data_IF_642443545259
#
_entry.id   IF_642443545259
#
_cell.length_a   1.000
_cell.length_b   1.000
_cell.length_c   1.000
_cell.angle_alpha   90.00
_cell.angle_beta   90.00
_cell.angle_gamma   90.00
#
_symmetry.space_group_name_H-M   'P 1'
#
loop_
_entity.id
_entity.type
_entity.pdbx_description
1 polymer ?
#
# COMPACT_ATOMS: atom_id res chain seq x y z
N UNK A 1 -13.12 37.94 27.88
CA UNK A 1 -13.94 36.62 27.49
C UNK A 1 -14.26 35.84 29.26
N UNK A 2 -15.43 36.03 29.39
CA UNK A 2 -15.84 35.14 30.67
C UNK A 2 -15.05 33.50 30.06
N UNK A 3 -14.47 33.11 30.97
CA UNK A 3 -14.31 31.26 30.95
C UNK A 3 -16.02 30.75 30.38
N UNK A 4 -16.82 31.01 30.84
CA UNK A 4 -18.10 30.26 30.58
C UNK A 4 -18.60 30.67 29.33
N UNK A 5 -18.37 31.94 28.56
CA UNK A 5 -18.63 32.82 27.30
C UNK A 5 -17.48 31.39 26.13
N UNK A 6 -16.72 31.31 26.82
CA UNK A 6 -15.88 30.79 26.12
C UNK A 6 -15.74 28.94 26.16
N UNK A 7 -16.74 28.39 26.77
CA UNK A 7 -17.24 26.82 27.68
C UNK A 7 -18.58 27.06 26.33
N UNK A 8 -19.39 28.26 26.14
CA UNK A 8 -20.65 27.76 25.49
C UNK A 8 -20.74 28.11 23.83
N UNK A 9 -19.00 29.23 23.49
CA UNK A 9 -18.90 28.39 21.94
C UNK A 9 -18.69 27.48 22.01
N UNK A 10 -17.27 26.62 22.47
CA UNK A 10 -16.82 25.08 22.25
C UNK A 10 -17.99 24.17 22.68
N UNK A 11 -19.03 24.36 23.64
CA UNK A 11 -20.31 23.32 23.39
C UNK A 11 -21.48 23.77 22.39
N UNK A 12 -21.48 24.58 22.13
CA UNK A 12 -22.62 25.15 21.27
C UNK A 12 -21.71 24.32 19.39
N UNK A 13 -20.39 24.19 19.33
CA UNK A 13 -20.19 23.80 17.91
C UNK A 13 -19.57 22.25 18.35
N UNK A 14 -19.75 22.44 19.45
CA UNK A 14 -20.07 20.30 19.76
C UNK A 14 -20.66 19.40 19.49
N UNK A 15 -22.03 20.42 20.17
CA UNK A 15 -23.38 19.64 19.76
C UNK A 15 -23.75 20.13 18.26
N UNK A 16 -23.00 20.65 17.40
CA UNK A 16 -23.11 21.14 16.01
C UNK A 16 -22.74 19.96 15.50
N UNK A 17 -21.37 19.86 15.83
CA UNK A 17 -20.54 18.50 15.17
C UNK A 17 -21.33 17.28 15.55
N UNK A 18 -21.74 16.96 16.44
CA UNK A 18 -22.08 15.66 16.98
C UNK A 18 -23.72 15.62 16.05
N UNK A 19 -24.43 16.75 15.89
CA UNK A 19 -26.01 16.53 14.62
C UNK A 19 -25.30 16.35 13.62
N UNK A 20 -24.64 16.90 13.28
CA UNK A 20 -23.64 16.84 11.77
C UNK A 20 -23.63 15.23 11.53
N UNK A 21 -22.18 15.07 12.68
CA UNK A 21 -21.69 13.64 12.46
C UNK A 21 -23.11 12.52 12.30
N UNK A 22 -24.12 12.70 13.19
CA UNK A 22 -25.11 12.00 13.44
C UNK A 22 -25.85 11.64 12.31
N UNK A 23 -26.44 12.97 11.32
CA UNK A 23 -27.10 13.12 10.04
C UNK A 23 -26.10 12.40 9.36
N UNK A 24 -24.86 12.51 9.32
CA UNK A 24 -24.09 11.96 8.13
C UNK A 24 -23.99 10.39 8.38
N UNK A 25 -24.17 9.79 9.50
CA UNK A 25 -24.27 8.40 9.71
C UNK A 25 -25.27 8.06 9.45
N UNK A 26 -26.65 8.68 9.24
CA UNK A 26 -27.88 8.12 9.00
C UNK A 26 -27.89 8.27 7.68
N UNK A 27 -27.39 9.28 6.93
CA UNK A 27 -28.15 9.11 6.21
C UNK A 27 -27.04 8.89 4.88
N UNK A 28 -25.75 8.78 4.96
CA UNK A 28 -24.51 8.22 4.01
C UNK A 28 -24.02 7.07 4.04
N UNK A 29 -23.97 6.72 5.93
CA UNK A 29 -22.95 5.79 5.47
C UNK A 29 -23.63 4.12 6.04
N UNK A 30 -25.06 4.14 5.96
CA UNK A 30 -25.59 3.30 6.21
C UNK A 30 -27.32 2.98 6.04
N UNK A 31 -27.45 3.46 4.57
CA UNK A 31 -28.62 3.39 3.55
C UNK A 31 -29.25 2.11 3.85
N UNK A 32 -28.19 1.08 4.10
CA UNK A 32 -28.77 -0.15 3.63
C UNK A 32 -28.33 -1.30 4.87
N UNK A 33 -27.86 -0.74 5.97
CA UNK A 33 -27.58 -1.83 6.58
C UNK A 33 -28.92 -1.39 8.34
N UNK A 34 -29.10 -2.79 8.14
CA UNK A 34 -30.39 -3.53 8.77
C UNK A 34 -30.85 -3.45 10.34
N UNK A 35 -29.15 -3.53 10.72
CA UNK A 35 -29.12 -3.35 12.05
C UNK A 35 -28.29 -2.01 12.88
N UNK A 36 -29.93 -1.31 13.45
CA UNK A 36 -29.49 -0.29 14.05
C UNK A 36 -29.27 -0.09 15.24
N UNK A 37 -28.41 -0.38 15.69
CA UNK A 37 -27.42 -0.18 17.18
C UNK A 37 -27.09 1.33 17.51
N UNK A 38 -28.05 1.85 17.89
CA UNK A 38 -28.46 3.27 18.63
C UNK A 38 -26.54 3.70 18.74
N UNK A 39 -26.34 2.54 20.05
CA UNK A 39 -24.65 2.72 20.24
C UNK A 39 -23.66 3.06 19.27
N UNK A 40 -23.29 2.31 18.57
CA UNK A 40 -22.67 2.39 17.14
C UNK A 40 -22.63 3.98 16.89
N UNK A 41 -23.86 4.37 16.49
CA UNK A 41 -24.26 5.70 16.15
C UNK A 41 -23.49 6.68 17.34
N UNK A 42 -24.04 6.54 18.38
CA UNK A 42 -23.77 7.37 19.48
C UNK A 42 -22.29 7.07 19.46
N UNK A 43 -21.43 6.27 19.49
CA UNK A 43 -19.84 6.06 19.51
C UNK A 43 -18.90 6.87 18.48
N UNK A 44 -19.40 6.49 17.51
CA UNK A 44 -19.33 7.29 16.13
C UNK A 44 -19.73 8.35 15.96
N UNK A 45 -20.55 9.11 16.25
CA UNK A 45 -20.86 10.65 16.27
C UNK A 45 -20.30 11.34 17.13
N UNK A 46 -19.66 10.54 18.41
CA UNK A 46 -19.04 11.75 19.38
C UNK A 46 -17.93 11.27 19.22
N UNK A 47 -16.91 10.37 18.75
CA UNK A 47 -15.36 10.48 18.38
C UNK A 47 -15.74 10.98 17.25
N UNK A 48 -16.69 11.58 16.44
CA UNK A 48 -16.61 12.15 14.88
C UNK A 48 -16.26 14.08 15.67
N UNK A 49 -17.37 14.31 17.04
CA UNK A 49 -17.85 15.35 17.57
C UNK A 49 -16.44 15.58 17.93
N UNK A 50 -15.79 14.82 18.89
CA UNK A 50 -14.80 14.89 19.70
C UNK A 50 -13.32 15.51 18.87
N UNK A 51 -13.53 14.41 17.75
CA UNK A 51 -12.35 15.02 16.75
C UNK A 51 -12.11 16.66 16.06
N UNK A 52 -13.57 16.90 15.70
CA UNK A 52 -13.27 18.39 15.04
C UNK A 52 -13.50 19.04 16.19
N UNK A 53 -13.96 19.15 18.03
CA UNK A 53 -13.72 20.16 18.36
C UNK A 53 -12.07 20.06 18.87
N UNK A 54 -11.36 19.21 18.50
CA UNK A 54 -10.03 19.38 19.00
C UNK A 54 -9.43 19.69 17.96
N UNK A 55 -9.93 20.03 16.29
CA UNK A 55 -9.54 21.03 15.30
C UNK A 55 -9.79 22.41 15.33
N UNK A 56 -11.09 22.27 15.45
CA UNK A 56 -11.89 23.63 16.42
C UNK A 56 -10.80 24.55 17.26
N UNK A 57 -10.12 23.84 17.98
CA UNK A 57 -9.47 24.35 18.99
C UNK A 57 -7.75 24.90 18.45
N UNK A 58 -7.59 23.95 17.27
CA UNK A 58 -6.24 24.07 16.56
C UNK A 58 -6.15 25.61 15.97
N UNK A 59 -7.90 25.64 15.63
CA UNK A 59 -8.04 26.60 14.46
C UNK A 59 -8.25 28.27 15.17
N UNK A 60 -8.83 28.09 16.69
CA UNK A 60 -9.02 28.84 17.82
C UNK A 60 -7.72 29.70 18.33
N UNK A 61 -6.55 28.41 18.35
CA UNK A 61 -5.07 28.84 18.79
C UNK A 61 -4.64 29.75 17.24
N UNK A 62 -4.77 29.44 16.03
CA UNK A 62 -3.82 30.28 14.91
C UNK A 62 -4.65 31.37 15.08
N UNK A 63 -6.09 31.85 15.42
CA UNK A 63 -6.71 33.05 14.85
C UNK A 63 -6.90 33.80 16.15
N UNK A 64 -6.40 33.19 17.56
CA UNK A 64 -6.59 34.00 18.64
C UNK A 64 -7.51 34.75 19.14
N UNK A 65 -8.40 33.43 18.75
CA UNK A 65 -10.19 33.90 19.57
C UNK A 65 -10.12 32.29 20.78
N UNK A 66 -9.96 32.93 21.83
CA UNK A 66 -9.93 32.04 22.87
C UNK A 66 -9.21 32.58 24.02
N UNK A 67 -9.88 32.51 25.59
CA UNK A 67 -8.39 32.89 26.59
C UNK A 67 -7.44 31.38 26.70
N UNK A 68 -6.40 31.51 26.82
CA UNK A 68 -5.16 30.42 26.80
C UNK A 68 -5.64 29.20 27.68
N UNK A 69 -6.17 30.04 29.07
CA UNK A 69 -6.65 29.27 29.77
C UNK A 69 -7.71 28.00 29.92
N UNK A 70 -8.79 28.46 29.23
CA UNK A 70 -10.05 27.83 28.82
C UNK A 70 -9.66 26.50 27.93
N UNK A 71 -8.77 27.12 27.02
CA UNK A 71 -8.34 26.70 25.80
C UNK A 71 -8.03 25.24 25.85
N UNK A 72 -6.74 25.62 26.82
CA UNK A 72 -5.88 24.38 27.82
C UNK A 72 -6.84 23.33 28.56
N UNK A 73 -7.84 23.68 28.80
CA UNK A 73 -8.93 22.71 29.64
C UNK A 73 -9.71 21.90 28.58
N UNK A 74 -10.26 22.85 27.67
CA UNK A 74 -11.02 22.33 26.39
C UNK A 74 -10.31 21.25 25.58
N UNK A 75 -8.60 21.21 25.89
CA UNK A 75 -7.88 20.67 24.99
C UNK A 75 -7.25 18.99 25.58
N UNK A 76 -7.24 19.39 26.83
CA UNK A 76 -6.63 18.28 27.78
C UNK A 76 -8.13 17.29 28.24
N UNK A 77 -9.34 17.55 28.21
CA UNK A 77 -10.57 17.31 28.38
C UNK A 77 -10.88 16.78 26.93
N UNK A 78 -10.50 17.25 26.20
CA UNK A 78 -11.02 16.50 24.22
C UNK A 78 -10.06 15.27 24.53
N UNK A 79 -8.86 15.79 24.79
CA UNK A 79 -7.97 14.91 24.19
C UNK A 79 -8.23 13.14 25.45
N UNK A 80 -8.55 13.63 26.22
CA UNK A 80 -8.44 12.14 27.87
C UNK A 80 -10.02 11.96 26.92
N UNK A 81 -11.02 12.08 26.28
CA UNK A 81 -11.70 11.60 25.97
C UNK A 81 -11.97 11.07 24.81
N UNK A 82 -11.13 11.37 23.79
CA UNK A 82 -10.54 10.46 22.38
C UNK A 82 -9.46 9.37 22.93
N UNK A 83 -8.86 9.52 23.86
CA UNK A 83 -7.82 8.57 24.61
C UNK A 83 -9.01 7.60 25.12
N UNK A 84 -9.68 7.73 25.74
CA UNK A 84 -10.88 6.95 26.27
C UNK A 84 -11.49 6.22 25.36
N UNK A 85 -12.29 6.75 24.34
CA UNK A 85 -12.99 6.27 23.14
C UNK A 85 -11.68 5.64 22.29
N UNK A 86 -11.03 5.81 21.75
CA UNK A 86 -9.79 4.59 20.87
C UNK A 86 -8.64 3.22 21.69
N UNK A 87 -8.86 3.60 22.99
CA UNK A 87 -7.64 3.02 23.86
C UNK A 87 -9.04 2.00 24.51
N UNK A 88 -10.42 2.25 24.97
CA UNK A 88 -10.83 1.52 25.59
C UNK A 88 -12.16 1.25 25.11
N UNK A 89 -13.03 2.07 24.38
CA UNK A 89 -14.58 1.88 24.30
C UNK A 89 -14.63 1.30 22.99
N UNK A 90 -14.06 1.95 21.65
CA UNK A 90 -13.57 1.18 20.41
C UNK A 90 -13.58 -0.38 20.47
N UNK A 91 -12.33 -0.77 20.78
CA UNK A 91 -11.87 -1.87 21.13
C UNK A 91 -13.27 -2.87 21.95
N UNK A 92 -13.85 -2.48 22.86
CA UNK A 92 -14.73 -3.39 23.68
C UNK A 92 -15.51 -3.85 22.68
N UNK A 93 -16.27 -3.04 21.97
CA UNK A 93 -17.43 -2.71 21.34
C UNK A 93 -16.93 -3.74 19.85
N UNK A 94 -15.71 -3.21 19.53
CA UNK A 94 -15.39 -4.10 18.47
C UNK A 94 -15.54 -6.00 18.40
N UNK A 95 -14.58 -6.16 19.92
CA UNK A 95 -14.96 -7.03 20.52
C UNK A 95 -16.08 -7.86 20.64
N UNK A 96 -16.93 -7.66 20.66
CA UNK A 96 -18.36 -7.89 21.66
C UNK A 96 -19.15 -7.86 20.02
N UNK A 97 -19.08 -6.90 19.29
CA UNK A 97 -19.48 -7.27 18.10
C UNK A 97 -18.86 -8.37 16.86
N UNK A 98 -17.62 -8.61 17.48
CA UNK A 98 -17.25 -10.11 16.56
C UNK A 98 -17.68 -11.31 17.38
N UNK A 99 -17.44 -11.18 18.98
CA UNK A 99 -17.58 -12.27 19.65
C UNK A 99 -19.31 -12.99 19.76
N UNK A 100 -20.11 -11.74 19.70
CA UNK A 100 -21.92 -11.86 19.36
C UNK A 100 -21.77 -12.64 17.71
N UNK A 101 -21.31 -12.18 17.10
CA UNK A 101 -21.55 -12.44 15.76
C UNK A 101 -21.20 -14.31 15.47
N UNK A 102 -20.65 -14.57 16.47
CA UNK A 102 -19.93 -16.45 16.47
C UNK A 102 -20.92 -17.07 17.03
N UNK A 103 -21.48 -17.64 16.17
CA UNK A 103 -22.98 -18.69 16.23
C UNK A 103 -22.20 -19.95 17.04
N UNK A 104 -21.16 -20.28 17.45
CA UNK A 104 -20.84 -21.00 18.36
C UNK A 104 -20.38 -20.93 20.09
N UNK A 105 -20.59 -19.48 19.87
CA UNK A 105 -21.00 -18.91 21.37
C UNK A 105 -22.21 -18.74 22.12
N UNK A 106 -22.56 -19.37 23.05
CA UNK A 106 -23.69 -19.00 23.75
C UNK A 106 -23.43 -18.01 24.40
N UNK A 107 -24.83 -17.06 24.49
CA UNK A 107 -25.32 -15.85 24.63
C UNK A 107 -24.07 -15.08 26.04
N UNK A 108 -24.50 -16.40 27.27
CA UNK A 108 -24.28 -16.14 28.69
C UNK A 108 -22.38 -15.97 28.76
N UNK A 109 -21.85 -16.08 27.51
CA UNK A 109 -20.42 -16.48 27.54
C UNK A 109 -19.83 -15.23 26.88
N UNK A 110 -20.75 -14.51 26.19
CA UNK A 110 -20.43 -13.54 25.41
C UNK A 110 -19.71 -12.53 26.00
N UNK A 111 -20.42 -11.73 27.13
CA UNK A 111 -20.10 -11.09 28.71
C UNK A 111 -18.59 -11.09 28.47
N UNK A 112 -18.03 -12.16 29.58
CA UNK A 112 -17.07 -12.68 29.98
C UNK A 112 -15.70 -12.60 28.79
N UNK A 113 -16.12 -13.16 27.89
CA UNK A 113 -15.20 -13.38 26.64
C UNK A 113 -15.04 -12.28 26.01
N UNK A 114 -15.77 -10.97 25.96
CA UNK A 114 -15.69 -10.20 25.63
C UNK A 114 -14.44 -8.94 26.61
N UNK A 115 -15.02 -9.47 27.83
CA UNK A 115 -14.31 -8.70 29.02
C UNK A 115 -12.50 -9.24 29.05
N UNK A 116 -12.56 -10.40 28.58
CA UNK A 116 -11.18 -11.29 28.61
C UNK A 116 -10.34 -10.78 27.57
N UNK A 117 -11.06 -10.74 26.40
CA UNK A 117 -10.07 -10.16 25.13
C UNK A 117 -9.82 -8.77 24.90
N UNK A 118 -10.76 -8.31 25.60
CA UNK A 118 -10.53 -6.48 26.05
C UNK A 118 -9.17 -6.55 26.94
N UNK A 119 -9.37 -6.99 27.91
CA UNK A 119 -8.43 -6.68 28.82
C UNK A 119 -6.41 -7.38 28.10
N UNK A 120 -6.81 -8.74 27.47
CA UNK A 120 -5.78 -8.98 26.76
C UNK A 120 -4.89 -7.81 25.58
N UNK A 121 -5.80 -7.02 25.34
CA UNK A 121 -5.52 -6.23 24.46
C UNK A 121 -5.18 -4.87 24.90
N UNK A 122 -5.67 -4.69 26.29
CA UNK A 122 -5.51 -3.79 26.44
C UNK A 122 -3.51 -3.34 27.13
N UNK A 123 -3.87 -5.43 27.86
CA UNK A 123 -2.44 -5.51 28.25
C UNK A 123 -1.38 -5.44 27.01
N UNK A 124 -1.82 -5.83 26.44
CA UNK A 124 -0.74 -6.26 24.87
C UNK A 124 -0.50 -4.65 24.42
N UNK A 125 -1.69 -3.89 24.42
CA UNK A 125 -1.40 -2.30 23.95
C UNK A 125 -0.37 -1.54 24.53
N UNK A 126 -0.41 -1.93 26.08
CA UNK A 126 0.57 -1.31 27.07
C UNK A 126 1.92 -1.98 26.77
N UNK A 127 1.57 -3.12 26.34
CA UNK A 127 3.48 -4.24 26.28
C UNK A 127 4.06 -3.07 25.18
N UNK A 128 3.29 -3.12 24.09
CA UNK A 128 4.06 -2.39 22.75
C UNK A 128 4.13 -1.47 22.63
N UNK A 129 3.46 -0.46 23.77
CA UNK A 129 4.15 0.90 24.04
C UNK A 129 5.37 0.59 25.21
N UNK A 130 5.64 -0.59 25.41
CA UNK A 130 6.85 -0.07 26.30
C UNK A 130 8.29 -0.15 25.63
N UNK A 131 8.20 -0.86 24.01
CA UNK A 131 9.27 -0.80 23.68
C UNK A 131 9.79 0.48 22.89
N UNK A 132 8.93 1.23 22.97
CA UNK A 132 9.18 2.91 22.28
C UNK A 132 9.62 3.93 23.35
N UNK A 133 10.56 3.70 23.37
CA UNK A 133 11.48 5.02 24.71
C UNK A 133 11.45 6.22 23.96
N UNK A 134 10.11 7.35 24.09
CA UNK A 134 10.07 8.73 23.55
C UNK A 134 10.03 9.97 24.24
N UNK A 135 9.42 9.35 25.55
CA UNK A 135 9.46 10.17 26.54
C UNK A 135 9.86 9.95 28.05
N UNK A 136 10.74 10.59 28.37
CA UNK A 136 11.45 10.82 30.08
C UNK A 136 10.42 10.34 30.84
N UNK A 137 11.05 8.80 31.45
CA UNK A 137 10.88 7.85 32.57
C UNK A 137 9.96 9.06 33.79
N UNK A 138 10.00 10.19 33.71
CA UNK A 138 9.99 10.94 35.07
C UNK A 138 8.43 11.21 35.20
N UNK A 139 7.67 11.11 34.71
CA UNK A 139 6.05 11.42 34.89
C UNK A 139 5.54 10.20 34.78
N UNK A 140 5.04 9.59 35.73
CA UNK A 140 4.30 8.67 35.87
C UNK A 140 3.67 7.37 35.15
N UNK A 141 2.76 6.76 35.27
CA UNK A 141 2.18 5.48 34.34
C UNK A 141 1.36 5.26 33.58
N UNK A 142 0.23 6.59 33.97
CA UNK A 142 -0.91 6.99 33.24
C UNK A 142 -0.85 8.63 32.91
N UNK A 143 0.13 9.17 32.06
CA UNK A 143 -0.07 10.26 31.64
C UNK A 143 -0.60 10.64 30.43
N UNK A 144 -1.62 11.65 30.16
CA UNK A 144 -1.81 11.52 28.92
C UNK A 144 -1.09 11.68 27.82
N UNK A 145 -0.04 12.12 27.75
CA UNK A 145 1.15 12.43 27.11
C UNK A 145 1.77 11.13 26.11
N UNK A 146 2.08 10.22 27.77
CA UNK A 146 2.32 8.68 27.15
C UNK A 146 1.48 8.06 26.25
N UNK A 147 -0.01 8.15 26.68
CA UNK A 147 -0.92 7.56 25.97
C UNK A 147 -0.90 7.84 24.58
N UNK A 148 -1.09 9.19 24.20
CA UNK A 148 -0.77 9.95 23.11
C UNK A 148 0.58 9.50 22.08
N UNK A 149 1.96 9.56 22.63
CA UNK A 149 2.42 8.76 21.81
C UNK A 149 2.40 7.41 21.49
N UNK A 150 1.61 6.62 22.37
CA UNK A 150 1.99 4.89 22.40
C UNK A 150 0.83 5.23 21.09
N UNK A 151 -0.30 5.72 20.73
CA UNK A 151 -1.52 5.04 20.09
C UNK A 151 -0.69 6.31 18.73
N UNK A 152 0.06 7.39 19.19
CA UNK A 152 0.63 7.61 17.66
C UNK A 152 1.48 6.66 16.79
N UNK A 153 2.15 6.22 17.58
CA UNK A 153 3.15 4.94 17.03
C UNK A 153 2.49 3.96 16.39
N UNK A 154 1.68 3.40 17.12
CA UNK A 154 0.84 2.33 16.91
C UNK A 154 -0.33 2.42 15.44
N UNK A 155 -0.80 3.81 15.58
CA UNK A 155 -1.63 4.37 14.32
C UNK A 155 -0.42 4.89 13.15
N UNK A 156 0.65 5.53 13.11
CA UNK A 156 1.81 5.14 11.89
C UNK A 156 1.92 4.21 11.43
N UNK A 157 2.33 3.09 12.48
CA UNK A 157 2.87 2.35 11.67
C UNK A 157 1.96 1.25 10.96
N UNK A 158 0.49 0.95 11.57
CA UNK A 158 -0.55 0.80 10.99
C UNK A 158 -0.84 1.28 9.28
N UNK A 159 -0.73 2.66 9.45
CA UNK A 159 -0.79 3.51 8.10
C UNK A 159 0.03 3.05 7.12
N UNK A 160 1.43 3.02 7.77
CA UNK A 160 2.63 3.01 6.89
C UNK A 160 2.17 1.47 6.54
N UNK A 161 2.04 0.28 7.36
CA UNK A 161 1.65 -1.13 6.72
C UNK A 161 0.53 -0.96 5.58
N UNK A 162 -0.51 -0.12 5.62
CA UNK A 162 -1.96 0.38 4.94
C UNK A 162 -1.47 0.84 3.39
N UNK A 163 -0.37 1.61 3.78
CA UNK A 163 -0.31 2.68 2.57
C UNK A 163 0.75 1.39 1.53
N UNK A 164 1.87 0.73 2.51
CA UNK A 164 2.51 -0.25 1.64
C UNK A 164 1.91 -1.00 0.42
N UNK A 165 0.44 -1.72 1.29
CA UNK A 165 0.14 -2.57 0.74
C UNK A 165 -0.61 -1.70 -0.77
N UNK A 166 -1.19 -0.71 -0.28
CA UNK A 166 -2.17 -0.06 -1.20
C UNK A 166 -1.10 0.28 -2.83
N UNK A 167 -0.11 0.82 -1.99
CA UNK A 167 0.95 1.09 -3.19
C UNK A 167 1.94 0.04 -3.61
N UNK A 168 1.45 -1.93 -3.34
CA UNK A 168 1.44 -2.48 -4.11
C UNK A 168 0.29 -2.68 -4.78
N UNK A 169 -0.67 -2.64 -4.10
CA UNK A 169 -2.18 -3.35 -5.10
C UNK A 169 -2.88 -2.06 -6.04
N UNK A 170 -2.29 -1.66 -5.87
CA UNK A 170 -2.49 -0.38 -6.95
C UNK A 170 -2.00 -0.44 -8.45
N UNK A 171 -0.25 -0.65 -8.45
CA UNK A 171 0.10 -1.41 -9.68
C UNK A 171 -0.52 -2.88 -10.29
N UNK A 172 -0.65 -3.48 -9.09
CA UNK A 172 -1.56 -5.04 -9.41
C UNK A 172 -2.42 -4.63 -10.16
N UNK A 173 -3.55 -3.69 -9.58
CA UNK A 173 -5.31 -3.60 -10.16
C UNK A 173 -5.05 -2.56 -11.48
N UNK A 174 -3.82 -1.77 -11.80
CA UNK A 174 -3.61 -0.79 -12.88
C UNK A 174 -2.44 -1.33 -13.70
N UNK A 175 -2.51 -2.60 -13.53
CA UNK A 175 -1.42 -2.90 -14.38
C UNK A 175 -1.65 -3.02 -15.87
N UNK A 176 -2.99 -3.37 -15.86
CA UNK A 176 -3.62 -3.17 -17.52
C UNK A 176 -3.65 -1.97 -17.86
N UNK A 177 -3.50 -1.33 -17.72
CA UNK A 177 -3.47 0.70 -18.07
C UNK A 177 -1.98 0.91 -18.16
N UNK A 178 -1.09 0.18 -17.81
CA UNK A 178 0.55 0.51 -18.50
C UNK A 178 0.80 -0.41 -19.18
N UNK A 179 0.23 -1.52 -18.61
CA UNK A 179 0.34 -2.63 -20.14
C UNK A 179 -0.59 -1.88 -21.71
N UNK A 180 0.30 -1.48 -22.24
CA UNK A 180 -0.22 -0.93 -23.67
C UNK A 180 -1.35 -2.61 -24.33
N UNK A 181 -2.59 -1.90 -24.16
CA UNK A 181 -2.94 -3.32 -24.68
C UNK A 181 -2.76 -3.59 -26.21
N UNK A 182 -2.02 -4.47 -26.67
CA UNK A 182 -1.73 -5.05 -28.12
C UNK A 182 -2.47 -5.24 -29.15
N UNK A 183 -2.81 -4.02 -29.78
CA UNK A 183 -3.64 -4.20 -30.83
C UNK A 183 -3.27 -5.19 -31.95
N UNK A 184 -4.29 -6.15 -32.15
CA UNK A 184 -4.22 -7.25 -33.38
C UNK A 184 -3.55 -6.91 -34.69
N UNK A 185 -3.46 -5.30 -35.05
CA UNK A 185 -3.12 -4.69 -36.21
C UNK A 185 -1.90 -5.03 -35.76
N UNK A 186 -1.14 -4.45 -34.72
CA UNK A 186 0.46 -4.23 -34.29
C UNK A 186 0.93 -6.47 -34.09
N UNK A 187 -0.26 -6.98 -34.11
CA UNK A 187 0.39 -8.08 -34.39
C UNK A 187 0.68 -8.69 -35.62
N UNK A 188 -0.71 -8.49 -36.53
CA UNK A 188 -0.23 -8.57 -38.15
C UNK A 188 0.94 -8.30 -38.51
N UNK A 189 1.18 -6.75 -38.18
CA UNK A 189 1.87 -5.99 -38.60
C UNK A 189 3.47 -6.49 -38.05
N UNK A 190 3.96 -6.91 -37.09
CA UNK A 190 4.81 -7.75 -36.98
C UNK A 190 5.12 -9.02 -37.68
N UNK A 191 3.80 -10.16 -37.13
CA UNK A 191 4.40 -11.18 -38.11
C UNK A 191 4.41 -11.15 -39.52
N UNK A 192 3.89 -10.42 -40.59
CA UNK A 192 4.04 -9.83 -41.78
C UNK A 192 5.95 -9.23 -41.98
N UNK A 193 6.07 -8.44 -40.48
CA UNK A 193 7.93 -8.93 -40.82
C UNK A 193 8.73 -9.56 -40.60
N UNK A 194 8.34 -10.52 -39.72
CA UNK A 194 8.53 -11.94 -39.47
C UNK A 194 8.69 -12.89 -40.78
N UNK A 195 7.51 -12.87 -41.56
CA UNK A 195 7.53 -13.68 -42.39
C UNK A 195 8.53 -13.45 -44.10
N UNK A 196 8.58 -11.62 -43.75
CA UNK A 196 9.21 -11.08 -45.15
C UNK A 196 10.42 -11.31 -44.38
N UNK A 197 11.03 -11.44 -43.32
CA UNK A 197 12.58 -11.52 -42.90
C UNK A 197 13.17 -13.28 -42.91
N UNK A 198 11.91 -13.97 -42.82
CA UNK A 198 12.20 -15.40 -43.13
C UNK A 198 12.14 -15.98 -44.32
N UNK A 199 11.65 -15.14 -45.23
CA UNK A 199 11.82 -15.39 -47.34
C UNK A 199 13.17 -14.76 -47.41
N UNK A 200 13.80 -13.39 -46.81
CA UNK A 200 15.10 -13.41 -47.34
C UNK A 200 15.64 -14.03 -46.88
N UNK A 201 16.00 -14.73 -45.63
CA UNK A 201 17.31 -16.04 -45.33
C UNK A 201 16.70 -16.99 -46.16
N UNK A 202 15.80 -17.31 -46.44
CA UNK A 202 15.66 -18.63 -47.25
C UNK A 202 16.61 -18.02 -48.37
N UNK A 203 16.13 -17.12 -49.27
CA UNK A 203 17.10 -16.55 -50.39
C UNK A 203 18.29 -16.22 -50.00
N UNK A 204 18.83 -15.63 -48.99
CA UNK A 204 20.23 -15.68 -48.62
C UNK A 204 20.83 -17.28 -48.70
N UNK A 205 19.94 -18.34 -47.78
CA UNK A 205 20.92 -19.71 -47.91
C UNK A 205 20.97 -20.39 -49.27
N UNK A 206 19.57 -19.79 -50.38
CA UNK A 206 19.62 -20.51 -51.04
C UNK A 206 20.99 -20.20 -52.05
N UNK A 207 20.87 -18.63 -51.99
CA UNK A 207 22.02 -17.72 -53.07
C UNK A 207 24.04 -18.40 -52.08
N UNK A 208 23.46 -18.56 -51.10
CA UNK A 208 24.97 -19.26 -50.38
C UNK A 208 25.39 -20.85 -50.75
N UNK A 209 24.15 -22.10 -51.03
CA UNK A 209 24.11 -22.66 -51.66
C UNK A 209 24.48 -23.34 -53.02
N UNK A 210 24.27 -22.38 -53.59
CA UNK A 210 24.63 -21.76 -55.42
C UNK A 210 25.61 -21.43 -55.26
N UNK A 211 26.37 -20.46 -54.82
CA UNK A 211 27.73 -20.41 -54.68
C UNK A 211 28.72 -21.59 -54.17
N UNK A 212 28.54 -22.54 -53.26
CA UNK A 212 28.97 -22.78 -52.70
C UNK A 212 28.93 -24.15 -53.70
N UNK A 213 27.89 -24.57 -54.85
CA UNK A 213 27.82 -25.46 -55.83
C UNK A 213 28.91 -24.65 -57.17
N UNK A 214 28.83 -23.68 -57.17
CA UNK A 214 29.43 -22.77 -58.28
C UNK A 214 31.18 -22.90 -57.89
N UNK A 215 31.36 -22.55 -56.71
CA UNK A 215 32.72 -22.58 -56.50
C UNK A 215 33.65 -24.32 -56.39
N UNK A 216 32.52 -25.29 -55.97
CA UNK A 216 32.72 -26.70 -56.04
C UNK A 216 33.05 -27.14 -57.58
N UNK A 217 32.22 -26.51 -58.30
CA UNK A 217 32.21 -27.09 -59.93
C UNK A 217 33.44 -26.25 -60.70
N UNK A 218 33.90 -24.82 -60.23
CA UNK A 218 35.14 -24.11 -60.86
C UNK A 218 36.45 -25.13 -60.07
N UNK A 219 36.02 -25.80 -58.95
CA UNK A 219 37.58 -26.33 -58.17
C UNK A 219 37.71 -27.43 -59.36
N UNK A 220 36.40 -28.10 -60.55
CA UNK A 220 36.33 -29.35 -60.85
C UNK A 220 36.86 -29.21 -62.56
N UNK A 221 37.53 -27.49 -63.00
CA UNK A 221 38.38 -27.38 -63.85
C UNK A 221 39.65 -26.73 -63.17
N UNK A 222 40.86 -27.26 -64.01
CA UNK A 222 42.14 -26.97 -63.27
C UNK A 222 42.12 -26.08 -64.05
N UNK A 223 42.62 -24.77 -63.24
CA UNK A 223 43.05 -23.51 -63.96
C UNK A 223 44.69 -23.53 -64.46
N UNK A 224 44.37 -23.21 -65.57
CA UNK A 224 45.76 -23.14 -66.73
C UNK A 224 46.86 -22.45 -65.90
N UNK A 225 46.65 -21.90 -64.79
CA UNK A 225 47.42 -21.34 -63.91
C UNK A 225 48.30 -22.19 -62.58
N UNK A 226 47.60 -23.49 -62.71
CA UNK A 226 48.77 -24.29 -62.32
C UNK A 226 49.69 -25.11 -62.97
N UNK A 227 50.18 -24.92 -63.95
CA UNK A 227 50.44 -25.96 -65.42
C UNK A 227 51.80 -24.77 -65.13
N UNK A 228 52.00 -23.81 -65.80
CA UNK A 228 52.99 -22.68 -65.37
C UNK A 228 53.91 -22.46 -64.48
N UNK A 229 53.48 -22.87 -62.90
CA UNK A 229 54.44 -23.04 -62.28
C UNK A 229 55.39 -24.70 -61.61
N UNK A 230 54.88 -25.69 -62.78
CA UNK A 230 55.49 -26.85 -62.54
C UNK A 230 56.69 -26.88 -63.83
N UNK A 231 57.10 -25.97 -64.23
CA UNK A 231 58.28 -26.28 -65.60
C UNK A 231 59.70 -25.40 -64.65
N UNK A 232 59.40 -25.05 -63.34
CA UNK A 232 60.72 -24.04 -63.06
C UNK A 232 61.31 -25.01 -61.59
N UNK A 233 60.71 -26.07 -61.69
CA UNK A 233 61.36 -26.77 -61.21
C UNK A 233 62.38 -28.04 -61.67
N UNK A 234 63.42 -28.18 -62.52
CA UNK A 234 63.90 -29.46 -62.14
C UNK A 234 65.51 -29.72 -61.69
N UNK A 235 65.57 -30.52 -60.25
CA UNK A 235 66.60 -31.42 -59.97
C UNK A 235 66.99 -32.45 -60.95
N UNK A 236 68.59 -32.17 -61.98
CA UNK A 236 69.60 -32.91 -61.47
C UNK A 236 69.61 -34.25 -60.85
N UNK A 237 70.69 -35.24 -61.53
CA UNK A 237 70.35 -36.40 -61.77
C UNK A 237 71.36 -37.66 -60.34
N UNK A 238 70.48 -38.35 -59.72
CA UNK A 238 71.25 -39.78 -59.45
C UNK A 238 71.53 -40.90 -60.32
N UNK A 239 72.65 -41.29 -60.16
CA UNK A 239 73.67 -42.16 -60.68
C UNK A 239 72.71 -43.75 -61.03
N UNK A 240 73.61 -44.35 -61.51
CA UNK A 240 73.10 -46.15 -61.96
C UNK A 240 74.59 -46.20 -62.23
N UNK A 241 74.56 -47.67 -61.56
CA UNK A 241 75.47 -48.98 -61.91
C UNK A 241 77.28 -48.55 -61.79
N UNK A 242 77.44 -49.12 -61.08
CA UNK A 242 78.77 -50.04 -60.71
C UNK A 242 80.26 -49.96 -61.34
#
# INVERSE_FOLDING_TARGET
MGFLEDTIIVFVSQVLFFTGGWIFFVRQLFRNYEVRNILVQLIFSLTFALSLTMFELIIFEIVGILESSSRYFHWRLGLTLLLFMVIALIPYYIAYSCISNIRIVPPRWVMPLTTVFWLLYVYGFWRLGDNFPLLSVSKGIFTIEQAVSRIGVVGVTVMAILSGFGAVNYPYTSMAYFIRSVSQADIITVERRLMLTMDMMVLKKKRIALDRRRNKATSAKPGIWGMISSVTQRPAGSESKS
#
